data_IF_053867712656
#
_entry.id   IF_053867712656
#
_cell.length_a   1.000
_cell.length_b   1.000
_cell.length_c   1.000
_cell.angle_alpha   90.00
_cell.angle_beta   90.00
_cell.angle_gamma   90.00
#
_symmetry.space_group_name_H-M   'P 1'
#
loop_
_entity.id
_entity.type
_entity.pdbx_description
1 polymer ?
#
# COMPACT_ATOMS: atom_id res chain seq x y z
N UNK A 1 -33.62 -16.37 29.18
CA UNK A 1 -33.11 -15.69 30.60
C UNK A 1 -31.67 -15.60 30.93
N UNK A 2 -31.03 -15.00 30.11
CA UNK A 2 -31.34 -13.59 29.82
C UNK A 2 -31.98 -12.51 30.07
N UNK A 3 -32.24 -11.08 30.62
CA UNK A 3 -31.32 -10.09 29.53
C UNK A 3 -29.76 -10.48 30.00
N UNK A 4 -28.75 -9.18 29.28
CA UNK A 4 -28.56 -7.82 28.54
C UNK A 4 -28.82 -6.76 29.36
N UNK A 5 -28.96 -5.08 28.87
CA UNK A 5 -27.57 -5.05 28.46
C UNK A 5 -27.05 -3.76 29.51
N UNK A 6 -26.44 -2.10 29.19
CA UNK A 6 -25.18 -1.87 27.69
C UNK A 6 -24.75 -0.53 28.38
N UNK A 7 -23.28 -0.96 27.79
CA UNK A 7 -22.29 0.19 27.64
C UNK A 7 -22.31 1.22 26.73
N UNK A 8 -23.07 2.34 26.84
CA UNK A 8 -23.17 3.33 26.70
C UNK A 8 -22.83 3.89 25.36
N UNK A 9 -23.74 3.92 24.13
CA UNK A 9 -23.20 4.67 23.43
C UNK A 9 -22.41 6.02 23.35
N UNK A 10 -21.80 6.46 22.45
CA UNK A 10 -20.95 7.94 22.19
C UNK A 10 -21.70 8.18 20.26
N UNK A 11 -22.53 8.87 19.98
CA UNK A 11 -22.59 9.23 18.93
C UNK A 11 -21.33 10.20 18.60
N UNK A 12 -20.85 9.84 17.02
CA UNK A 12 -19.79 11.23 16.51
C UNK A 12 -20.38 11.70 15.39
N UNK A 13 -21.38 13.22 15.82
CA UNK A 13 -22.06 13.99 14.96
C UNK A 13 -20.79 13.95 13.44
N UNK A 14 -21.44 14.30 12.71
CA UNK A 14 -21.54 14.37 11.19
C UNK A 14 -21.46 16.30 11.04
N UNK A 15 -20.52 16.60 10.68
CA UNK A 15 -20.81 17.52 9.09
C UNK A 15 -19.56 18.30 8.54
N UNK A 16 -19.58 18.97 7.47
CA UNK A 16 -18.59 19.82 7.14
C UNK A 16 -18.41 18.28 5.70
N UNK A 17 -18.89 18.89 4.90
CA UNK A 17 -18.85 19.21 3.20
C UNK A 17 -18.18 19.69 2.99
N UNK A 18 -17.42 20.36 2.44
CA UNK A 18 -16.20 21.62 2.31
C UNK A 18 -15.21 21.26 0.61
N UNK A 19 -15.23 22.08 0.04
CA UNK A 19 -14.90 21.93 -1.42
C UNK A 19 -13.58 22.66 -1.57
N UNK A 20 -12.37 21.87 -1.64
CA UNK A 20 -10.99 22.90 -2.42
C UNK A 20 -10.54 22.20 -3.70
N UNK A 21 -11.14 22.59 -4.71
CA UNK A 21 -10.84 23.24 -6.14
C UNK A 21 -9.85 24.21 -6.39
N UNK A 22 -9.09 24.56 -5.98
CA UNK A 22 -8.00 25.13 -7.07
C UNK A 22 -6.45 25.15 -6.84
N UNK A 23 -6.06 26.19 -7.69
CA UNK A 23 -4.38 26.65 -7.11
C UNK A 23 -3.13 25.63 -6.97
N UNK A 24 -2.77 25.44 -7.96
CA UNK A 24 -1.22 25.09 -7.98
C UNK A 24 -0.69 25.60 -9.13
N UNK A 25 -0.46 26.46 -9.90
CA UNK A 25 0.27 26.37 -11.25
C UNK A 25 1.99 26.65 -10.85
N UNK A 26 2.45 25.72 -11.54
CA UNK A 26 3.67 25.24 -11.49
C UNK A 26 3.87 24.56 -12.39
N UNK A 27 5.16 25.40 -13.25
CA UNK A 27 5.95 24.51 -14.46
C UNK A 27 6.56 23.46 -14.42
N UNK A 28 6.17 22.36 -15.52
CA UNK A 28 7.28 21.04 -15.13
C UNK A 28 7.42 20.75 -16.98
N UNK A 29 8.09 21.73 -17.72
CA UNK A 29 8.31 21.44 -19.13
C UNK A 29 9.49 20.44 -19.28
N UNK A 30 9.08 19.33 -20.01
CA UNK A 30 9.98 18.55 -20.47
C UNK A 30 9.99 17.34 -19.23
N UNK A 31 8.87 16.24 -19.66
CA UNK A 31 9.65 14.95 -19.38
C UNK A 31 8.44 13.68 -20.49
N UNK A 32 8.44 14.15 -21.39
CA UNK A 32 8.13 13.41 -22.60
C UNK A 32 9.08 12.48 -22.87
N UNK A 33 9.55 11.24 -22.86
CA UNK A 33 10.44 10.24 -22.43
C UNK A 33 9.85 9.05 -22.28
N UNK A 34 9.13 8.54 -23.61
CA UNK A 34 8.84 7.19 -23.71
C UNK A 34 9.05 5.84 -22.51
N UNK A 35 8.54 6.25 -22.02
CA UNK A 35 9.15 5.58 -20.02
C UNK A 35 7.89 5.35 -19.18
N UNK A 36 8.17 4.49 -18.55
CA UNK A 36 7.41 3.94 -16.94
C UNK A 36 6.78 4.76 -16.23
N UNK A 37 5.46 4.42 -16.34
CA UNK A 37 4.79 5.00 -14.94
C UNK A 37 5.84 5.30 -13.67
N UNK A 38 6.01 6.41 -12.74
CA UNK A 38 6.63 6.56 -12.09
C UNK A 38 6.08 7.54 -10.62
N UNK A 39 5.67 7.06 -10.06
CA UNK A 39 4.96 7.78 -8.46
C UNK A 39 5.90 7.49 -7.00
N UNK A 40 5.80 8.52 -6.35
CA UNK A 40 6.39 8.25 -5.32
C UNK A 40 5.84 8.80 -4.02
N UNK A 41 5.12 8.71 -2.74
CA UNK A 41 4.43 9.38 -1.84
C UNK A 41 5.48 8.56 -0.07
N UNK A 42 5.14 9.41 1.01
CA UNK A 42 5.36 9.48 2.09
C UNK A 42 4.36 9.16 3.09
N UNK A 43 4.70 8.16 3.83
CA UNK A 43 4.15 7.54 5.28
C UNK A 43 4.58 7.63 6.80
N UNK A 44 4.32 8.38 7.10
CA UNK A 44 5.24 8.66 8.92
C UNK A 44 6.82 9.12 8.05
N UNK A 45 7.29 8.01 8.56
CA UNK A 45 9.01 8.15 8.41
C UNK A 45 9.58 7.39 7.35
N UNK A 46 8.51 6.89 6.39
CA UNK A 46 9.25 6.04 5.09
C UNK A 46 8.62 6.75 4.31
N UNK A 47 9.75 6.61 2.92
CA UNK A 47 9.23 7.03 1.34
C UNK A 47 9.08 5.86 0.88
N UNK A 48 7.70 6.13 -0.05
CA UNK A 48 7.67 5.02 -1.10
C UNK A 48 7.60 5.27 -2.89
N UNK A 49 8.20 4.71 -3.25
CA UNK A 49 8.04 4.87 -4.80
C UNK A 49 7.92 3.24 -5.70
N UNK A 50 7.02 3.59 -6.45
CA UNK A 50 6.35 2.33 -7.37
C UNK A 50 6.86 3.07 -8.77
N UNK A 51 7.55 2.26 -9.45
CA UNK A 51 8.00 2.23 -10.86
C UNK A 51 7.65 1.29 -11.87
N UNK A 52 7.27 1.39 -12.92
CA UNK A 52 6.59 0.35 -13.89
C UNK A 52 7.59 0.59 -14.98
N UNK A 53 8.27 -0.67 -15.01
CA UNK A 53 9.39 -0.30 -16.43
C UNK A 53 8.57 -1.52 -17.14
N UNK A 54 8.83 -0.88 -18.56
CA UNK A 54 8.72 -2.20 -19.77
C UNK A 54 10.37 -2.39 -20.37
N UNK A 55 10.52 -3.86 -19.91
CA UNK A 55 12.10 -3.96 -20.42
C UNK A 55 11.89 -5.22 -21.16
N UNK A 56 12.46 -5.08 -22.91
CA UNK A 56 12.58 -6.32 -23.63
C UNK A 56 11.14 -7.02 -23.69
N UNK A 57 9.82 -5.84 -23.94
CA UNK A 57 8.48 -6.43 -24.03
C UNK A 57 7.86 -6.67 -22.53
N UNK A 58 8.57 -6.82 -21.38
CA UNK A 58 8.28 -7.67 -20.13
C UNK A 58 8.14 -6.22 -19.40
N UNK A 59 6.80 -6.33 -18.91
CA UNK A 59 6.43 -5.10 -18.28
C UNK A 59 6.44 -5.79 -16.71
N UNK A 60 7.50 -4.62 -15.53
CA UNK A 60 7.59 -4.99 -14.69
C UNK A 60 7.62 -4.01 -13.49
N UNK A 61 7.11 -3.91 -12.05
CA UNK A 61 6.78 -3.18 -11.08
C UNK A 61 7.64 -3.61 -9.92
N UNK A 62 8.04 -2.18 -9.89
CA UNK A 62 8.93 -2.01 -9.00
C UNK A 62 8.15 -1.41 -7.33
N UNK A 63 8.51 -1.35 -6.33
CA UNK A 63 7.93 -0.94 -4.88
C UNK A 63 8.98 -1.01 -3.97
N UNK A 64 9.60 0.41 -4.09
CA UNK A 64 10.90 0.47 -3.07
C UNK A 64 10.46 1.14 -1.93
N UNK A 65 10.48 1.26 -0.89
CA UNK A 65 10.74 1.29 0.38
C UNK A 65 12.31 2.15 1.37
N UNK A 66 12.08 3.03 1.65
CA UNK A 66 13.38 3.90 2.42
C UNK A 66 12.74 4.51 3.57
N UNK A 67 13.59 4.41 4.56
CA UNK A 67 13.73 4.50 5.96
C UNK A 67 15.14 4.17 6.28
N UNK A 68 15.46 5.62 7.09
CA UNK A 68 16.55 6.19 7.79
C UNK A 68 17.80 5.96 7.22
N UNK A 69 17.99 5.83 6.07
CA UNK A 69 19.38 5.69 5.02
C UNK A 69 19.07 4.62 4.19
N UNK A 70 18.43 3.55 5.03
CA UNK A 70 18.04 2.20 4.72
C UNK A 70 17.16 2.13 3.24
N UNK A 71 17.68 0.80 2.32
CA UNK A 71 16.24 1.02 1.30
C UNK A 71 16.24 -0.59 0.92
N UNK A 72 14.58 -0.85 1.02
CA UNK A 72 14.29 -2.04 1.05
C UNK A 72 13.41 -2.32 -0.56
N UNK A 73 13.13 -3.02 -1.54
CA UNK A 73 12.16 -3.38 -2.76
C UNK A 73 11.89 -4.28 -3.26
N UNK A 74 10.70 -4.61 -3.50
CA UNK A 74 9.61 -5.87 -4.11
C UNK A 74 9.85 -5.22 -5.21
N UNK A 75 9.83 -6.53 -6.47
CA UNK A 75 9.27 -6.36 -7.83
C UNK A 75 8.65 -7.40 -7.67
N UNK A 76 7.99 -6.97 -8.51
CA UNK A 76 6.35 -7.54 -9.46
C UNK A 76 6.69 -7.84 -10.85
N UNK A 77 5.61 -8.90 -11.37
CA UNK A 77 5.17 -8.89 -12.49
C UNK A 77 4.24 -8.50 -12.69
N UNK A 78 3.36 -8.46 -14.41
CA UNK A 78 1.82 -8.02 -14.13
C UNK A 78 1.20 -8.95 -13.55
N UNK A 79 0.94 -9.94 -13.32
CA UNK A 79 0.26 -11.17 -12.60
C UNK A 79 -0.20 -10.87 -11.49
N UNK A 80 0.89 -10.36 -10.64
CA UNK A 80 1.38 -10.24 -8.94
C UNK A 80 0.05 -8.65 -8.80
N UNK A 81 -0.17 -8.13 -10.15
CA UNK A 81 -0.87 -6.39 -9.43
C UNK A 81 -2.31 -6.82 -9.45
N UNK A 82 -3.00 -7.42 -9.73
CA UNK A 82 -4.51 -8.09 -9.19
C UNK A 82 -4.72 -8.40 -8.00
N UNK A 83 -3.99 -9.45 -7.71
CA UNK A 83 -3.78 -9.91 -6.37
C UNK A 83 -3.49 -8.75 -4.97
N UNK A 84 -2.45 -7.96 -5.81
CA UNK A 84 -2.02 -6.99 -4.79
C UNK A 84 -3.18 -6.49 -4.94
N UNK A 85 -3.95 -5.35 -5.67
CA UNK A 85 -4.40 -4.30 -5.35
C UNK A 85 -5.81 -4.83 -4.81
N UNK A 86 -6.65 -6.45 -4.80
CA UNK A 86 -7.25 -7.46 -4.29
C UNK A 86 -7.43 -7.15 -2.97
N UNK A 87 -6.05 -6.77 -2.60
CA UNK A 87 -5.61 -7.26 -1.07
C UNK A 87 -5.58 -5.67 -0.29
N UNK A 88 -5.09 -4.83 -1.10
CA UNK A 88 -4.76 -3.39 -0.73
C UNK A 88 -6.24 -2.71 0.11
N UNK A 89 -6.94 -3.49 -1.08
CA UNK A 89 -8.90 -2.88 -1.63
C UNK A 89 -9.50 -3.64 -0.44
N UNK A 90 -9.23 -4.61 -0.06
CA UNK A 90 -9.89 -5.38 1.21
C UNK A 90 -9.67 -4.73 2.48
N UNK A 91 -8.05 -4.76 2.58
CA UNK A 91 -7.74 -3.97 3.85
C UNK A 91 -7.97 -2.70 4.34
N UNK A 92 -8.73 -1.74 2.96
CA UNK A 92 -9.22 -0.11 3.36
C UNK A 92 -10.61 -0.51 3.65
N UNK A 93 -11.50 -1.37 3.34
CA UNK A 93 -12.93 -1.92 3.75
C UNK A 93 -13.00 -2.49 4.78
N UNK A 94 -11.88 -3.76 4.80
CA UNK A 94 -12.03 -4.18 6.43
C UNK A 94 -11.33 -3.10 7.79
N UNK A 95 -12.48 -3.22 8.71
CA UNK A 95 -12.60 -2.46 9.67
C UNK A 95 -12.35 -3.60 11.16
N UNK A 96 -12.59 -4.97 10.75
CA UNK A 96 -12.58 -5.85 12.04
C UNK A 96 -10.99 -6.02 12.47
N UNK A 97 -11.05 -6.37 13.25
CA UNK A 97 -9.53 -6.67 14.31
C UNK A 97 -9.26 -8.65 14.06
N UNK A 98 -8.01 -8.41 13.61
CA UNK A 98 -7.73 -10.02 13.60
C UNK A 98 -6.33 -9.74 12.71
N UNK A 99 -6.03 -11.38 12.56
CA UNK A 99 -5.27 -11.81 11.70
C UNK A 99 -5.74 -12.11 9.89
N UNK A 100 -5.07 -11.36 8.80
CA UNK A 100 -5.96 -11.61 7.61
C UNK A 100 -4.45 -11.48 6.76
N UNK A 101 -4.34 -12.40 5.81
CA UNK A 101 -3.59 -12.16 4.80
C UNK A 101 -4.10 -13.25 3.16
N UNK A 102 -3.42 -12.57 2.45
CA UNK A 102 -3.47 -13.23 1.01
C UNK A 102 -2.03 -13.45 0.62
N UNK A 103 -2.36 -14.75 -0.04
CA UNK A 103 -1.02 -15.64 -0.84
C UNK A 103 -1.25 -15.74 -2.29
N UNK A 104 -0.07 -15.90 -3.10
CA UNK A 104 -0.04 -15.74 -4.60
C UNK A 104 1.22 -16.14 -5.04
N UNK A 105 1.53 -16.43 -6.21
CA UNK A 105 2.29 -17.42 -6.71
C UNK A 105 2.85 -16.59 -8.24
N UNK A 106 3.67 -15.81 -8.82
CA UNK A 106 4.15 -15.70 -9.71
C UNK A 106 5.84 -15.78 -10.28
N UNK A 107 5.65 -16.53 -11.49
CA UNK A 107 6.84 -16.79 -11.75
C UNK A 107 8.20 -17.70 -11.27
N UNK A 108 7.68 -18.70 -10.45
CA UNK A 108 7.95 -19.24 -9.42
C UNK A 108 8.28 -18.80 -7.93
N UNK A 109 7.95 -17.86 -8.06
CA UNK A 109 8.11 -17.00 -6.77
C UNK A 109 6.90 -16.94 -6.06
N UNK A 110 6.83 -17.06 -4.55
CA UNK A 110 5.74 -17.11 -3.37
C UNK A 110 5.71 -15.44 -3.38
N UNK A 111 4.56 -14.49 -2.68
CA UNK A 111 4.33 -14.09 -2.64
C UNK A 111 3.24 -14.10 -0.98
N UNK A 112 3.38 -12.93 -0.13
CA UNK A 112 2.02 -13.02 0.80
C UNK A 112 2.01 -11.08 1.30
N UNK A 113 0.77 -10.75 1.06
CA UNK A 113 0.30 -9.43 1.73
C UNK A 113 -0.28 -10.02 3.16
N UNK A 114 -0.05 -9.29 3.91
CA UNK A 114 -0.51 -9.98 5.46
C UNK A 114 -0.49 -8.55 6.29
N UNK A 115 -1.67 -8.61 7.14
CA UNK A 115 -2.03 -7.67 7.97
C UNK A 115 -1.64 -8.01 9.36
N UNK A 116 -0.47 -6.94 9.69
CA UNK A 116 -0.14 -7.01 11.29
C UNK A 116 -0.47 -5.66 11.78
N UNK A 117 -0.03 -5.71 13.47
CA UNK A 117 -0.83 -4.71 14.06
C UNK A 117 0.62 -4.61 15.27
N UNK A 118 1.20 -3.33 15.33
CA UNK A 118 2.23 -3.26 16.57
C UNK A 118 2.39 -1.79 17.52
N UNK A 119 3.09 -1.62 18.53
CA UNK A 119 3.06 -0.44 19.31
C UNK A 119 2.41 0.73 18.49
N UNK A 120 3.11 1.17 16.89
CA UNK A 120 2.45 1.82 16.21
C UNK A 120 1.48 1.98 15.15
N UNK A 121 0.39 0.71 15.73
CA UNK A 121 -0.96 0.62 14.90
C UNK A 121 -0.99 -0.28 13.94
N UNK A 122 -1.85 -0.52 12.81
CA UNK A 122 -2.06 -1.47 11.92
C UNK A 122 -1.04 -1.17 10.46
N UNK A 123 -0.70 -2.15 9.96
CA UNK A 123 0.51 -2.07 8.65
C UNK A 123 0.66 -3.29 7.65
N UNK A 124 0.39 -2.91 6.58
CA UNK A 124 0.59 -4.34 5.72
C UNK A 124 2.19 -4.85 5.24
N UNK A 125 2.41 -6.34 5.71
CA UNK A 125 3.86 -6.60 5.37
C UNK A 125 3.24 -7.21 3.76
N UNK A 126 3.77 -6.56 2.50
CA UNK A 126 4.26 -6.90 1.64
C UNK A 126 5.19 -8.32 1.58
N UNK A 127 5.36 -9.25 1.22
CA UNK A 127 6.63 -10.38 1.24
C UNK A 127 6.90 -11.22 0.04
N UNK A 128 8.16 -11.40 -0.12
CA UNK A 128 8.10 -12.66 -1.15
C UNK A 128 9.38 -13.84 -0.86
N UNK A 129 9.20 -14.88 -1.06
CA UNK A 129 9.93 -15.60 -0.83
C UNK A 129 10.30 -16.21 -2.06
N UNK A 130 11.62 -15.85 -3.15
CA UNK A 130 11.94 -16.10 -4.47
C UNK A 130 12.37 -17.64 -4.58
N UNK A 131 12.74 -18.00 -5.76
CA UNK A 131 13.42 -19.32 -6.39
C UNK A 131 14.26 -19.93 -5.59
N UNK A 132 15.50 -19.27 -4.80
CA UNK A 132 16.46 -19.52 -4.02
C UNK A 132 15.99 -19.74 -2.32
N UNK A 133 14.55 -19.79 -2.42
CA UNK A 133 13.73 -19.78 -0.80
C UNK A 133 14.25 -18.24 -0.04
N UNK A 134 15.01 -16.98 -0.81
CA UNK A 134 15.53 -16.12 0.38
C UNK A 134 13.79 -15.05 0.04
N UNK A 135 14.19 -14.68 1.41
CA UNK A 135 12.82 -13.97 2.08
C UNK A 135 13.26 -12.16 2.29
N UNK A 136 12.16 -11.70 1.63
CA UNK A 136 12.13 -10.00 1.32
C UNK A 136 10.81 -9.47 1.55
N UNK A 137 11.07 -8.13 2.36
CA UNK A 137 9.88 -7.69 2.75
C UNK A 137 10.33 -6.52 2.59
N UNK A 138 8.47 -5.55 2.75
CA UNK A 138 8.39 -4.13 2.84
C UNK A 138 6.92 -4.17 3.79
N UNK A 139 7.08 -3.07 4.15
CA UNK A 139 5.70 -2.82 5.47
C UNK A 139 5.65 -1.58 5.47
N UNK A 140 3.89 -1.38 5.09
CA UNK A 140 3.24 -0.24 4.32
C UNK A 140 2.58 0.30 5.88
N UNK A 141 2.71 1.37 6.45
CA UNK A 141 1.57 1.60 7.98
C UNK A 141 0.53 1.83 7.26
N UNK A 142 -0.50 1.69 8.23
CA UNK A 142 -2.19 2.69 7.71
C UNK A 142 -1.84 3.71 7.58
N UNK A 143 -0.87 4.35 8.33
CA UNK A 143 -0.58 5.93 8.31
C UNK A 143 -1.84 6.73 9.52
N UNK A 144 -1.38 7.69 9.93
CA UNK A 144 -1.88 8.84 10.89
C UNK A 144 -2.47 10.11 9.38
N UNK A 145 -3.43 10.86 9.24
CA UNK A 145 -4.32 11.47 8.59
C UNK A 145 -5.01 11.35 7.61
N UNK A 146 -5.65 12.07 6.92
CA UNK A 146 -6.75 12.13 6.16
C UNK A 146 -6.18 11.28 4.96
N UNK A 147 -5.24 10.67 4.07
CA UNK A 147 -5.21 9.90 3.48
C UNK A 147 -4.50 8.62 4.06
N UNK A 148 -4.83 7.68 4.28
CA UNK A 148 -4.32 6.47 5.01
C UNK A 148 -3.14 5.86 4.08
N UNK A 149 -1.71 5.90 4.62
CA UNK A 149 -0.94 5.20 3.72
C UNK A 149 -1.35 3.83 2.62
N UNK A 150 -2.35 3.05 2.95
CA UNK A 150 -2.82 1.83 2.22
C UNK A 150 -3.38 2.39 0.76
N UNK A 151 -4.38 3.39 1.00
CA UNK A 151 -4.78 3.79 -0.17
C UNK A 151 -3.47 4.54 -1.16
N UNK A 152 -2.93 5.23 -0.49
CA UNK A 152 -1.69 5.93 -1.06
C UNK A 152 -0.58 4.68 -1.39
N UNK A 153 -1.11 3.57 -1.37
CA UNK A 153 -0.28 2.47 -2.23
C UNK A 153 -1.03 2.15 -3.60
N UNK A 154 -2.56 2.30 -3.32
CA UNK A 154 -3.39 1.43 -4.49
C UNK A 154 -3.46 2.76 -5.11
N UNK A 155 -3.31 4.41 -5.18
CA UNK A 155 -3.50 5.46 -5.88
C UNK A 155 -1.79 5.15 -6.86
N UNK A 156 -0.82 4.74 -6.40
CA UNK A 156 0.52 4.39 -6.47
C UNK A 156 0.72 3.48 -7.70
N UNK A 157 0.04 2.34 -7.49
CA UNK A 157 0.14 1.50 -8.59
C UNK A 157 -0.49 1.27 -10.01
#
# INVERSE_FOLDING_TARGET
MEERERPRERACERDGEESWFQGANGDSAGYLQSGGRKRSFRIESKTFKVETEKKKGKTQIFIVERKGGVSSWIKLGPASLGPLIEGLVFCLKDTRTGHWEKLWQENGRYFSLVRGENKGGCFLRLGVIDREKKRFSIFVPRGRGAKRGWALMVEAL
#
